data_IF_873923878930
#
_entry.id   IF_873923878930
#
_cell.length_a   1.000
_cell.length_b   1.000
_cell.length_c   1.000
_cell.angle_alpha   90.00
_cell.angle_beta   90.00
_cell.angle_gamma   90.00
#
_symmetry.space_group_name_H-M   'P 1'
#
loop_
_entity.id
_entity.type
_entity.pdbx_description
1 polymer ?
#
# COMPACT_ATOMS: atom_id res chain seq x y z
N UNK A 1 -22.49 -23.57 7.34
CA UNK A 1 -21.31 -23.56 7.22
C UNK A 1 -20.40 -23.20 6.19
N UNK A 2 -19.22 -22.18 6.09
CA UNK A 2 -18.50 -21.76 4.65
C UNK A 2 -17.35 -20.63 5.64
N UNK A 3 -17.50 -20.62 6.87
CA UNK A 3 -16.51 -19.34 7.52
C UNK A 3 -15.63 -19.75 8.03
N UNK A 4 -15.07 -21.60 7.79
CA UNK A 4 -13.89 -22.11 7.77
C UNK A 4 -12.69 -22.45 6.62
N UNK A 5 -13.42 -22.32 5.28
CA UNK A 5 -13.40 -21.89 4.30
C UNK A 5 -12.17 -20.72 3.36
N UNK A 6 -13.19 -20.10 4.31
CA UNK A 6 -12.70 -18.26 3.71
C UNK A 6 -11.19 -18.32 4.73
N UNK A 7 -11.46 -18.41 6.26
CA UNK A 7 -10.28 -18.17 6.77
C UNK A 7 -8.88 -18.97 6.40
N UNK A 8 -9.26 -19.95 5.86
CA UNK A 8 -7.87 -21.25 5.66
C UNK A 8 -7.15 -20.52 4.23
N UNK A 9 -8.14 -20.01 3.22
CA UNK A 9 -7.78 -19.69 2.14
C UNK A 9 -7.18 -18.38 2.17
N UNK A 10 -8.10 -17.13 3.02
CA UNK A 10 -7.32 -15.95 3.37
C UNK A 10 -6.06 -16.31 4.16
N UNK A 11 -5.28 -17.10 4.90
CA UNK A 11 -4.54 -17.71 5.88
C UNK A 11 -3.28 -18.36 4.86
N UNK A 12 -3.72 -19.01 3.86
CA UNK A 12 -2.70 -19.92 2.41
C UNK A 12 -2.64 -18.40 1.70
N UNK A 13 -3.34 -17.43 1.42
CA UNK A 13 -2.96 -16.63 0.28
C UNK A 13 -1.67 -15.70 0.89
N UNK A 14 -1.99 -15.35 2.03
CA UNK A 14 -0.86 -14.47 3.41
C UNK A 14 0.12 -15.46 3.70
N UNK A 15 0.24 -16.47 3.30
CA UNK A 15 1.35 -17.64 3.16
C UNK A 15 2.13 -17.24 1.92
N UNK A 16 1.27 -17.47 1.19
CA UNK A 16 2.16 -17.24 -0.28
C UNK A 16 2.80 -15.58 -0.54
N UNK A 17 1.86 -14.88 -0.09
CA UNK A 17 2.14 -13.25 -0.19
C UNK A 17 3.75 -12.92 0.67
N UNK A 18 3.66 -13.19 2.10
CA UNK A 18 4.80 -13.61 2.66
C UNK A 18 5.54 -13.91 2.30
N UNK A 19 5.98 -15.60 1.91
CA UNK A 19 6.82 -16.53 0.82
C UNK A 19 7.26 -14.95 -0.65
N UNK A 20 6.39 -14.78 -1.26
CA UNK A 20 6.49 -13.85 -2.15
C UNK A 20 7.97 -12.74 -2.04
N UNK A 21 7.04 -12.14 -1.25
CA UNK A 21 8.10 -10.72 -0.42
C UNK A 21 9.30 -11.42 -0.12
N UNK A 22 9.20 -12.69 1.07
CA UNK A 22 10.21 -12.72 1.28
C UNK A 22 11.57 -13.20 -0.03
N UNK A 23 11.14 -13.92 -1.23
CA UNK A 23 11.73 -13.78 -1.75
C UNK A 23 12.07 -13.32 -2.98
N UNK A 24 11.44 -12.24 -3.25
CA UNK A 24 11.51 -10.77 -3.67
C UNK A 24 13.03 -9.72 -2.59
N UNK A 25 12.61 -10.01 -1.77
CA UNK A 25 13.59 -9.36 -0.61
C UNK A 25 14.87 -10.02 -1.08
N UNK A 26 15.11 -11.49 -0.35
CA UNK A 26 16.20 -12.15 -0.98
C UNK A 26 16.98 -11.83 -2.39
N UNK A 27 15.63 -11.93 -3.48
CA UNK A 27 16.07 -11.78 -4.80
C UNK A 27 17.42 -10.28 -4.76
N UNK A 28 16.52 -9.34 -4.46
CA UNK A 28 17.35 -7.47 -4.29
C UNK A 28 18.94 -7.84 -3.38
N UNK A 29 18.68 -8.68 -2.03
CA UNK A 29 19.48 -8.50 -1.48
C UNK A 29 21.06 -9.20 -2.23
N UNK A 30 20.43 -10.58 -2.98
CA UNK A 30 21.00 -10.92 -3.75
C UNK A 30 22.06 -10.26 -5.38
N UNK A 31 21.18 -9.23 -5.56
CA UNK A 31 21.60 -8.11 -6.42
C UNK A 31 22.75 -7.31 -5.78
N UNK A 32 22.29 -6.62 -4.77
CA UNK A 32 23.57 -6.32 -4.30
C UNK A 32 24.54 -6.62 -3.18
N UNK A 33 24.79 -7.99 -3.11
CA UNK A 33 26.12 -8.98 -2.96
C UNK A 33 26.40 -8.62 -4.53
N UNK A 34 25.76 -9.01 -5.71
CA UNK A 34 26.44 -9.50 -6.71
C UNK A 34 27.03 -8.35 -7.25
N UNK A 35 26.91 -6.90 -7.02
CA UNK A 35 27.16 -5.52 -7.29
C UNK A 35 27.90 -5.04 -6.14
N UNK A 36 28.25 -6.02 -5.07
CA UNK A 36 29.39 -5.55 -4.36
C UNK A 36 30.47 -6.39 -4.86
N UNK A 37 30.15 -7.34 -4.97
CA UNK A 37 31.37 -8.21 -5.76
C UNK A 37 31.97 -7.92 -6.94
N UNK A 38 30.97 -7.43 -8.35
CA UNK A 38 31.18 -6.56 -9.39
C UNK A 38 32.44 -5.26 -8.71
N UNK A 39 31.71 -4.67 -8.20
CA UNK A 39 32.77 -3.38 -7.66
C UNK A 39 34.08 -3.64 -6.79
N UNK A 40 34.03 -4.66 -6.16
CA UNK A 40 35.26 -5.02 -5.39
C UNK A 40 36.12 -5.71 -6.31
N UNK A 41 35.60 -6.56 -7.68
CA UNK A 41 36.46 -7.14 -9.04
C UNK A 41 37.40 -5.51 -9.68
N UNK A 42 36.57 -4.45 -9.45
CA UNK A 42 36.18 -3.60 -10.60
C UNK A 42 37.51 -2.65 -9.98
N UNK A 43 37.45 -2.65 -8.65
CA UNK A 43 38.38 -1.60 -7.60
C UNK A 43 39.80 -2.24 -7.50
N UNK A 44 39.66 -3.69 -7.12
CA UNK A 44 40.98 -4.63 -7.50
C UNK A 44 41.64 -4.43 -9.16
N UNK A 45 41.11 -4.37 -9.66
CA UNK A 45 41.39 -3.76 -11.29
C UNK A 45 41.77 -2.44 -11.53
N UNK A 46 41.13 -1.64 -10.52
CA UNK A 46 41.92 0.19 -10.55
C UNK A 46 43.30 0.05 -9.20
N UNK A 47 43.60 -0.92 -9.04
CA UNK A 47 44.78 -0.86 -7.93
C UNK A 47 45.96 -0.48 -8.54
N UNK A 48 46.02 -0.78 -9.96
CA UNK A 48 47.08 0.16 -11.10
C UNK A 48 46.77 1.72 -11.09
N UNK A 49 45.76 2.08 -10.57
CA UNK A 49 45.32 3.98 -11.43
C UNK A 49 45.68 4.84 -9.58
N UNK A 50 46.07 5.64 -9.83
CA UNK A 50 46.33 6.63 -8.64
C UNK A 50 45.13 7.07 -7.69
N UNK A 51 43.83 6.46 -7.58
CA UNK A 51 43.24 6.46 -6.84
C UNK A 51 43.25 5.59 -5.27
N UNK A 52 42.62 6.01 -4.39
CA UNK A 52 42.33 4.93 -3.06
C UNK A 52 41.44 4.70 -3.33
N UNK A 53 41.52 3.01 -3.43
CA UNK A 53 40.68 1.79 -3.61
C UNK A 53 39.05 2.29 -2.39
N UNK A 54 39.95 2.21 -0.73
CA UNK A 54 39.19 2.23 0.19
C UNK A 54 38.13 3.72 0.06
N UNK A 55 38.39 4.79 -0.83
CA UNK A 55 37.64 6.00 -0.73
C UNK A 55 36.41 5.48 -1.74
N UNK A 56 37.27 4.87 -3.07
CA UNK A 56 35.74 4.73 -3.72
C UNK A 56 35.25 3.21 -3.53
N UNK A 57 35.22 2.26 -2.79
CA UNK A 57 34.42 1.58 -2.13
C UNK A 57 33.34 2.24 -1.20
N UNK A 58 34.01 3.11 -0.42
CA UNK A 58 33.00 3.50 0.36
C UNK A 58 31.56 4.58 -0.26
N UNK A 59 32.10 5.22 -1.27
CA UNK A 59 31.60 6.42 -2.19
C UNK A 59 30.21 5.21 -3.34
N UNK A 60 30.87 4.02 -3.45
CA UNK A 60 29.72 3.20 -4.54
C UNK A 60 28.85 2.31 -3.34
N UNK A 61 29.45 2.04 -2.34
CA UNK A 61 27.92 1.37 -1.49
C UNK A 61 27.50 2.27 -0.80
N UNK A 62 27.91 3.66 -0.69
CA UNK A 62 26.46 4.65 -0.29
C UNK A 62 25.61 4.86 -1.90
N UNK A 63 26.29 4.75 -2.80
CA UNK A 63 25.26 4.94 -3.90
C UNK A 63 24.68 3.13 -4.30
N UNK A 64 25.14 2.26 -4.06
CA UNK A 64 24.26 1.61 -4.56
C UNK A 64 23.46 1.14 -3.11
N UNK A 65 23.55 1.71 -1.79
CA UNK A 65 22.60 1.79 -0.64
C UNK A 65 21.49 2.73 -1.02
N UNK A 66 22.00 3.76 -1.52
CA UNK A 66 21.21 4.97 -1.87
C UNK A 66 19.84 4.82 -3.29
N UNK A 67 20.04 4.07 -3.89
CA UNK A 67 19.52 3.34 -5.39
C UNK A 67 18.61 2.24 -4.65
N UNK A 68 18.99 1.26 -3.84
CA UNK A 68 18.38 0.73 -3.17
C UNK A 68 16.73 0.85 -2.11
N UNK A 69 17.40 1.62 -1.34
CA UNK A 69 16.30 2.68 -0.04
C UNK A 69 15.30 3.15 -1.22
N UNK A 70 15.84 4.01 -2.09
CA UNK A 70 15.00 5.12 -2.83
C UNK A 70 14.12 3.97 -3.64
N UNK A 71 14.51 2.98 -4.33
CA UNK A 71 13.48 1.83 -5.60
C UNK A 71 12.42 1.06 -4.23
N UNK A 72 12.75 0.92 -2.96
CA UNK A 72 12.10 0.23 -1.86
C UNK A 72 11.11 1.47 -2.08
N UNK A 73 11.63 2.15 -1.00
CA UNK A 73 10.42 3.50 -1.02
C UNK A 73 9.64 3.95 -2.46
N UNK A 74 10.44 3.87 -3.64
CA UNK A 74 9.17 4.08 -4.95
C UNK A 74 8.01 3.05 -4.58
N UNK A 75 8.27 1.91 -3.99
CA UNK A 75 7.62 0.90 -4.82
C UNK A 75 6.63 1.00 -3.43
N UNK A 76 6.66 1.29 -1.94
CA UNK A 76 5.92 1.43 -1.00
C UNK A 76 5.07 2.51 -1.62
N UNK A 77 5.45 3.37 -2.21
CA UNK A 77 4.60 4.29 -2.12
C UNK A 77 3.55 4.46 -3.66
N UNK A 78 4.09 3.63 -4.39
CA UNK A 78 3.41 3.14 -6.14
C UNK A 78 1.88 2.15 -5.01
N UNK A 79 2.57 1.50 -3.63
CA UNK A 79 1.26 0.12 -3.68
C UNK A 79 0.56 0.85 -2.46
N UNK A 80 0.82 2.13 -1.83
CA UNK A 80 0.08 3.18 -1.13
C UNK A 80 -1.12 3.70 -1.95
N UNK A 81 -0.20 4.52 -3.19
CA UNK A 81 -1.24 4.77 -4.16
C UNK A 81 -1.92 4.35 -5.01
N UNK A 82 -1.68 2.64 -5.28
CA UNK A 82 -2.92 1.79 -5.96
C UNK A 82 -3.96 1.46 -5.08
N UNK A 83 -3.37 1.27 -3.44
CA UNK A 83 -4.43 0.80 -2.71
C UNK A 83 -5.71 2.16 -2.59
N UNK A 84 -4.87 3.48 -2.43
CA UNK A 84 -5.90 4.73 -2.74
C UNK A 84 -7.13 4.67 -3.60
N UNK A 85 -6.36 4.53 -5.19
CA UNK A 85 -7.53 4.18 -5.69
C UNK A 85 -8.01 2.96 -6.15
N UNK A 86 -8.03 2.32 -5.51
CA UNK A 86 -9.03 0.64 -5.42
C UNK A 86 -10.39 1.25 -4.41
N UNK A 87 -9.19 2.28 -3.17
CA UNK A 87 -10.60 2.20 -2.04
C UNK A 87 -11.55 3.65 -2.91
N UNK A 88 -10.76 4.74 -3.43
CA UNK A 88 -11.93 5.37 -4.26
C UNK A 88 -12.42 4.83 -5.19
N UNK A 89 -12.12 3.80 -5.70
CA UNK A 89 -12.98 3.25 -6.92
C UNK A 89 -14.38 2.87 -6.49
N UNK A 90 -14.14 1.60 -5.31
CA UNK A 90 -15.11 0.94 -4.74
C UNK A 90 -16.18 1.79 -3.45
N UNK A 91 -16.02 3.07 -3.53
CA UNK A 91 -16.60 4.36 -2.73
C UNK A 91 -17.27 4.95 -3.40
N UNK A 92 -16.94 5.42 -4.83
CA UNK A 92 -17.77 5.64 -6.03
C UNK A 92 -18.78 4.96 -6.66
N UNK A 93 -18.36 3.48 -6.53
CA UNK A 93 -19.21 2.89 -7.09
C UNK A 93 -20.52 2.69 -6.09
N UNK A 94 -19.92 2.27 -4.54
CA UNK A 94 -21.12 2.68 -3.64
C UNK A 94 -22.21 3.73 -3.42
N UNK A 95 -21.40 4.16 -3.58
CA UNK A 95 -22.37 5.94 -3.13
C UNK A 95 -22.60 6.44 -4.41
N UNK A 96 -22.22 6.24 -5.66
CA UNK A 96 -22.29 6.76 -6.93
C UNK A 96 -21.93 8.68 -7.01
N UNK A 97 -22.17 9.00 -7.96
CA UNK A 97 -20.94 10.63 -8.30
C UNK A 97 -21.64 11.37 -7.73
N UNK A 98 -22.94 11.67 -7.21
CA UNK A 98 -23.20 12.66 -6.86
C UNK A 98 -24.15 12.79 -5.40
N UNK A 99 -24.05 11.32 -4.65
CA UNK A 99 -24.99 11.30 -3.70
C UNK A 99 -23.96 11.38 -2.72
N UNK A 100 -24.46 11.96 -1.78
CA UNK A 100 -24.10 11.44 -0.19
C UNK A 100 -24.23 10.11 0.44
N UNK A 101 -23.82 9.55 1.02
CA UNK A 101 -23.74 7.97 1.58
C UNK A 101 -22.76 7.87 2.82
N UNK A 102 -23.52 6.94 3.36
CA UNK A 102 -23.29 6.52 4.90
C UNK A 102 -23.08 5.04 4.48
N UNK A 103 -21.86 4.47 4.64
CA UNK A 103 -21.09 3.37 4.60
C UNK A 103 -20.60 2.74 6.04
N UNK A 104 -20.60 2.06 6.06
CA UNK A 104 -20.22 1.09 7.69
C UNK A 104 -19.00 1.06 7.61
N UNK A 105 -17.68 1.04 8.60
CA UNK A 105 -16.66 0.62 8.30
C UNK A 105 -16.15 -1.20 8.44
N UNK A 106 -17.10 -1.68 8.77
CA UNK A 106 -17.53 -3.27 8.82
C UNK A 106 -17.70 -3.62 7.22
N UNK A 107 -18.55 -2.76 6.10
CA UNK A 107 -17.99 -3.00 4.80
C UNK A 107 -17.05 -2.65 4.21
N UNK A 108 -16.84 -1.50 4.53
CA UNK A 108 -15.07 -1.63 4.06
C UNK A 108 -14.14 -2.52 4.25
N UNK A 109 -14.00 -2.67 5.81
CA UNK A 109 -13.03 -4.03 6.00
C UNK A 109 -13.76 -5.48 5.51
N UNK A 110 -14.39 -5.57 5.00
CA UNK A 110 -15.26 -6.95 4.71
C UNK A 110 -14.40 -6.69 2.78
N UNK A 111 -14.28 -5.71 2.51
CA UNK A 111 -14.35 -5.64 1.13
C UNK A 111 -12.92 -5.62 0.67
N UNK A 112 -11.73 -4.83 1.39
CA UNK A 112 -10.47 -4.97 1.67
C UNK A 112 -9.52 -5.60 2.36
N UNK A 113 -10.16 -6.55 3.39
CA UNK A 113 -9.62 -7.14 4.15
C UNK A 113 -8.84 -8.54 3.39
N UNK A 114 -9.41 -9.15 2.29
CA UNK A 114 -9.02 -10.35 1.50
C UNK A 114 -7.09 -9.63 1.51
N UNK A 115 -7.04 -8.47 0.49
CA UNK A 115 -6.19 -8.13 0.09
C UNK A 115 -5.39 -7.26 0.52
N UNK A 116 -5.72 -6.17 1.84
CA UNK A 116 -4.92 -5.27 2.25
C UNK A 116 -5.05 -5.69 3.75
N UNK A 117 -4.17 -5.03 4.62
CA UNK A 117 -3.86 -4.81 5.69
C UNK A 117 -4.92 -3.65 6.59
N UNK A 118 -5.81 -3.95 8.07
CA UNK A 118 -6.18 -3.07 8.38
C UNK A 118 -5.79 -1.58 8.61
N UNK A 119 -4.22 -1.41 9.10
CA UNK A 119 -3.61 -0.89 9.32
C UNK A 119 -3.29 0.33 7.47
N UNK A 120 -3.34 -0.51 6.56
CA UNK A 120 -3.23 0.51 5.52
C UNK A 120 -4.55 0.85 5.29
N UNK A 121 -5.54 0.01 5.83
CA UNK A 121 -7.35 0.77 5.28
C UNK A 121 -7.33 1.64 6.00
N UNK A 122 -6.87 1.77 7.16
CA UNK A 122 -7.08 3.03 8.14
C UNK A 122 -6.21 3.91 7.81
N UNK A 123 -5.25 3.92 7.20
CA UNK A 123 -3.95 5.33 7.27
C UNK A 123 -4.80 5.94 5.32
N UNK A 124 -5.08 4.91 4.48
CA UNK A 124 -5.59 5.68 3.48
C UNK A 124 -7.20 6.73 3.75
N UNK A 125 -8.20 5.80 4.35
CA UNK A 125 -9.38 6.79 5.20
C UNK A 125 -8.89 7.95 5.97
N UNK A 126 -7.97 7.83 7.33
CA UNK A 126 -7.53 9.09 7.42
C UNK A 126 -6.72 9.91 6.38
N UNK A 127 -6.15 10.12 5.44
CA UNK A 127 -5.86 10.45 4.28
C UNK A 127 -7.35 11.29 3.61
N UNK A 128 -8.24 10.51 2.95
CA UNK A 128 -9.00 10.89 2.58
C UNK A 128 -10.26 11.55 3.33
N UNK A 129 -10.27 11.71 4.83
CA UNK A 129 -10.89 12.27 5.95
C UNK A 129 -9.79 13.68 6.03
N UNK A 130 -8.12 13.82 5.93
CA UNK A 130 -8.02 14.94 6.10
C UNK A 130 -8.10 15.49 4.57
N UNK A 131 -8.30 14.93 3.28
CA UNK A 131 -8.53 16.11 2.27
C UNK A 131 -10.03 16.22 2.00
N UNK A 132 -10.83 16.00 2.96
CA UNK A 132 -12.31 16.36 3.11
C UNK A 132 -13.39 15.21 2.60
N UNK A 133 -13.26 14.37 2.07
CA UNK A 133 -13.79 13.55 0.84
C UNK A 133 -14.55 12.74 2.11
N UNK A 134 -14.20 12.60 2.86
CA UNK A 134 -14.92 11.08 4.23
C UNK A 134 -15.20 12.32 6.03
N UNK A 135 -15.89 11.78 6.62
CA UNK A 135 -16.11 12.04 7.77
C UNK A 135 -16.57 10.61 8.40
N UNK A 136 -15.70 10.49 9.65
CA UNK A 136 -16.03 9.11 10.69
C UNK A 136 -16.67 9.85 11.42
N UNK A 137 -18.14 9.11 11.56
CA UNK A 137 -18.96 9.63 12.43
C UNK A 137 -18.78 8.30 13.24
N UNK A 138 -18.88 8.73 14.99
CA UNK A 138 -19.48 6.93 16.07
C UNK A 138 -20.98 7.07 15.59
N UNK A 139 -21.56 5.84 15.39
CA UNK A 139 -22.83 5.51 14.93
C UNK A 139 -23.51 4.45 16.50
N UNK A 140 -24.59 4.67 16.62
CA UNK A 140 -25.28 3.01 17.21
C UNK A 140 -25.92 2.71 15.94
N UNK A 141 -25.78 1.44 15.46
CA UNK A 141 -26.24 0.71 14.88
C UNK A 141 -27.16 -0.45 15.32
N UNK A 142 -27.96 -0.98 14.65
CA UNK A 142 -28.92 -2.33 15.70
C UNK A 142 -28.66 -3.07 14.86
N UNK A 143 -27.83 -4.39 15.70
CA UNK A 143 -27.51 -5.71 14.97
C UNK A 143 -28.85 -6.23 14.56
N UNK A 144 -29.18 -6.72 13.40
CA UNK A 144 -30.30 -7.42 12.80
C UNK A 144 -30.90 -8.57 13.38
N UNK A 145 -29.84 -9.16 13.83
CA UNK A 145 -29.90 -10.90 14.19
C UNK A 145 -29.83 -10.70 15.98
N UNK A 146 -29.14 -9.87 16.74
CA UNK A 146 -29.63 -9.54 18.26
C UNK A 146 -30.45 -8.76 18.58
N UNK A 147 -30.81 -7.63 17.89
CA UNK A 147 -31.45 -6.05 18.04
C UNK A 147 -30.86 -5.49 19.27
N UNK A 148 -29.21 -5.72 19.39
CA UNK A 148 -29.04 -4.73 20.83
C UNK A 148 -27.54 -3.85 19.84
N UNK A 149 -27.98 -2.68 20.39
CA UNK A 149 -27.30 -1.70 19.93
C UNK A 149 -26.11 -1.84 20.07
N UNK A 150 -25.22 -1.74 18.72
CA UNK A 150 -23.81 -1.88 18.89
C UNK A 150 -22.94 -0.58 18.07
N UNK A 151 -22.07 0.16 19.03
CA UNK A 151 -21.03 1.34 18.15
C UNK A 151 -20.28 0.67 17.25
N UNK A 152 -20.92 1.48 16.29
CA UNK A 152 -20.18 1.04 14.99
C UNK A 152 -19.67 2.44 14.56
N UNK A 153 -18.72 2.17 13.71
CA UNK A 153 -17.81 3.51 12.89
C UNK A 153 -18.27 3.70 11.45
N UNK A 154 -19.13 4.54 11.19
CA UNK A 154 -19.66 5.16 9.99
C UNK A 154 -19.13 6.15 9.60
N UNK A 155 -18.93 5.82 7.82
CA UNK A 155 -18.25 6.63 6.81
C UNK A 155 -19.10 7.49 5.64
N UNK A 156 -19.66 8.87 6.35
CA UNK A 156 -20.31 9.26 5.53
C UNK A 156 -18.81 10.20 4.46
N UNK A 157 -19.33 10.08 3.12
CA UNK A 157 -19.27 10.09 1.94
C UNK A 157 -19.49 11.26 0.49
N UNK A 158 -18.87 12.05 0.57
CA UNK A 158 -19.26 13.31 -0.49
C UNK A 158 -19.37 12.72 -1.78
N UNK A 159 -19.84 11.96 -2.57
CA UNK A 159 -19.64 11.55 -3.75
C UNK A 159 -19.18 12.80 -5.03
N UNK A 160 -19.42 13.92 -4.83
CA UNK A 160 -18.65 14.92 -5.57
C UNK A 160 -17.16 14.79 -5.30
N UNK A 161 -17.32 15.37 -4.48
CA UNK A 161 -15.56 15.81 -3.86
C UNK A 161 -14.62 14.31 -3.87
N UNK A 162 -15.27 13.01 -4.15
CA UNK A 162 -14.77 11.74 -4.49
C UNK A 162 -14.16 11.60 -5.52
N UNK A 163 -15.11 12.23 -6.35
CA UNK A 163 -15.13 12.09 -7.87
C UNK A 163 -14.38 13.29 -8.45
N UNK A 164 -13.85 13.98 -8.11
CA UNK A 164 -13.20 15.15 -8.10
C UNK A 164 -11.60 15.06 -8.01
N UNK A 165 -11.68 14.60 -6.31
CA UNK A 165 -10.15 13.92 -6.02
C UNK A 165 -9.64 12.92 -6.71
N UNK A 166 -10.72 11.73 -7.70
CA UNK A 166 -9.97 10.90 -8.15
C UNK A 166 -10.00 11.32 -9.07
N UNK A 167 -10.50 12.26 -10.00
CA UNK A 167 -10.11 12.87 -11.49
C UNK A 167 -8.71 13.38 -10.95
N UNK A 168 -8.39 14.44 -10.14
CA UNK A 168 -7.29 14.73 -10.27
C UNK A 168 -6.20 14.02 -9.80
N UNK A 169 -6.49 13.08 -9.06
CA UNK A 169 -5.23 11.96 -9.13
C UNK A 169 -4.66 10.81 -10.46
N UNK A 170 -5.49 11.26 -11.27
CA UNK A 170 -5.64 10.15 -12.51
C UNK A 170 -4.82 11.06 -13.25
N UNK A 171 -4.90 12.57 -13.02
CA UNK A 171 -4.54 13.36 -13.83
C UNK A 171 -3.11 13.83 -13.38
N UNK A 172 -3.17 13.69 -12.63
CA UNK A 172 -1.16 13.60 -11.48
C UNK A 172 -0.03 12.44 -11.76
N UNK A 173 -1.45 11.61 -11.76
CA UNK A 173 -0.48 10.19 -12.13
C UNK A 173 -1.17 9.66 -13.21
N UNK A 174 -0.20 10.04 -14.53
CA UNK A 174 -0.81 9.42 -15.77
C UNK A 174 -0.51 8.17 -16.16
N UNK A 175 0.28 7.44 -15.40
CA UNK A 175 0.44 5.93 -15.23
C UNK A 175 -0.04 4.65 -15.51
N UNK A 176 -1.35 4.93 -16.28
CA UNK A 176 -2.48 4.12 -17.07
C UNK A 176 -2.00 4.26 -18.65
N UNK A 177 -0.66 4.26 -18.88
CA UNK A 177 -0.42 3.38 -19.91
C UNK A 177 0.82 3.28 -20.64
#
# INVERSE_FOLDING_TARGET
MNRDGDERDAQALEQIRQEMEAQQNEKIENIRRDNEQKLDTILGQLDNSHYDPAALRKEAREVIGSVVTQTMEAKDKHHAEELKLKIMDYLQFKVGHYATRIILMSELEKAFMPDFSREALQRELADLKGEGVIKLIEGTIIDPKSGRAEKELTIVIDGMRLSDLRTSYIMDNPSGD
#
